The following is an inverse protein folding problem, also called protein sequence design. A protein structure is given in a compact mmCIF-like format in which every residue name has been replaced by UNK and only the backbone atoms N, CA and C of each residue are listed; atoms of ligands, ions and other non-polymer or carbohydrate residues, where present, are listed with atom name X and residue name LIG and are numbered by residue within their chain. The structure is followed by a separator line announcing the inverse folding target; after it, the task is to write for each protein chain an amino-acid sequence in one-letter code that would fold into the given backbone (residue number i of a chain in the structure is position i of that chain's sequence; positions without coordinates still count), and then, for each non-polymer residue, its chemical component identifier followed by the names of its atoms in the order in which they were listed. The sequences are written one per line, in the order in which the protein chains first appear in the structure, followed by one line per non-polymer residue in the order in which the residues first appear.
data_IF_293610148110
#
_entry.id   IF_293610148110
#
_cell.length_a   1.000
_cell.length_b   1.000
_cell.length_c   1.000
_cell.angle_alpha   90.00
_cell.angle_beta   90.00
_cell.angle_gamma   90.00
#
_symmetry.space_group_name_H-M   'P 1'
#
loop_
_entity.id
_entity.type
_entity.pdbx_description
1 polymer ?
#
# COMPACT_ATOMS: atom_id res chain seq x y z
N UNK A 1 35.71 22.91 21.82
CA UNK A 1 34.84 21.80 21.02
C UNK A 1 35.02 23.07 19.38
N UNK A 2 35.71 22.27 18.57
CA UNK A 2 36.02 23.02 17.39
C UNK A 2 34.65 23.17 16.07
N UNK A 3 34.54 24.12 15.57
CA UNK A 3 33.12 24.16 14.57
C UNK A 3 33.66 23.01 13.49
N UNK A 4 34.51 22.19 13.32
CA UNK A 4 34.89 20.85 12.21
C UNK A 4 34.17 19.51 12.72
N UNK A 5 34.12 19.85 14.03
CA UNK A 5 33.87 18.71 15.04
C UNK A 5 31.98 18.25 14.89
N UNK A 6 31.75 19.74 15.28
CA UNK A 6 29.89 19.79 15.28
C UNK A 6 29.70 19.68 13.85
N UNK A 7 30.06 20.21 12.53
CA UNK A 7 29.76 19.91 11.22
C UNK A 7 30.12 18.71 11.27
N UNK A 8 31.11 17.78 11.41
CA UNK A 8 31.21 16.41 10.93
C UNK A 8 29.73 15.74 12.09
N UNK A 9 29.37 16.20 12.69
CA UNK A 9 28.43 15.19 13.39
C UNK A 9 26.92 15.52 13.00
N UNK A 10 26.64 16.60 12.88
CA UNK A 10 25.67 17.18 11.96
C UNK A 10 25.26 16.12 10.77
N UNK A 11 26.09 16.07 9.72
CA UNK A 11 26.82 15.44 8.87
C UNK A 11 25.85 13.80 8.85
N UNK A 12 26.83 13.37 9.59
CA UNK A 12 26.82 11.92 10.07
C UNK A 12 25.00 11.30 10.38
N UNK A 13 24.59 11.96 11.26
CA UNK A 13 23.01 12.41 11.71
C UNK A 13 22.38 12.59 10.25
N UNK A 14 22.20 12.91 9.58
CA UNK A 14 21.60 13.64 8.18
C UNK A 14 21.93 12.36 7.27
N UNK A 15 22.68 11.82 6.97
CA UNK A 15 22.62 10.55 6.77
C UNK A 15 22.46 9.67 6.95
N UNK A 16 22.17 9.51 8.75
CA UNK A 16 22.02 8.15 9.07
C UNK A 16 19.93 8.20 8.48
N UNK A 17 19.64 9.17 9.16
CA UNK A 17 18.12 9.80 8.92
C UNK A 17 17.78 9.32 7.06
N UNK A 18 18.47 9.95 6.82
CA UNK A 18 18.02 9.45 5.12
C UNK A 18 18.06 7.92 4.36
N UNK A 19 19.21 7.08 4.70
CA UNK A 19 18.95 5.82 5.06
C UNK A 19 18.32 5.16 5.66
N UNK A 20 17.94 5.87 6.96
CA UNK A 20 16.40 4.87 7.66
C UNK A 20 15.60 5.38 6.69
N UNK A 21 14.64 6.16 5.90
CA UNK A 21 14.33 6.64 5.45
C UNK A 21 14.01 5.79 3.61
N UNK A 22 14.83 5.31 3.15
CA UNK A 22 15.04 4.82 2.28
C UNK A 22 14.96 3.07 2.72
N UNK A 23 15.11 2.81 4.05
CA UNK A 23 15.30 1.53 3.70
C UNK A 23 13.92 0.81 4.66
N UNK A 24 12.92 2.03 4.71
CA UNK A 24 11.49 1.89 5.06
C UNK A 24 10.59 0.92 4.50
N UNK A 25 10.13 -0.11 5.06
CA UNK A 25 9.10 -1.27 4.34
C UNK A 25 8.14 -0.75 3.73
N UNK A 26 8.28 -1.04 2.44
CA UNK A 26 6.81 -0.52 1.23
C UNK A 26 5.98 -1.36 1.26
N UNK A 27 4.52 -1.48 0.93
CA UNK A 27 3.69 -2.81 0.68
C UNK A 27 4.19 -2.97 -0.79
N UNK A 28 3.89 -3.79 -1.51
CA UNK A 28 4.18 -4.47 -2.80
C UNK A 28 3.06 -3.75 -3.75
N UNK A 29 1.42 -3.64 -2.92
CA UNK A 29 0.56 -2.66 -3.63
C UNK A 29 -0.23 -2.23 -2.58
N UNK A 30 -0.61 -0.71 -2.81
CA UNK A 30 -1.38 0.39 -1.96
C UNK A 30 -2.44 0.28 -2.58
N UNK A 31 -3.47 0.15 -1.84
CA UNK A 31 -5.25 0.23 -2.33
C UNK A 31 -5.51 1.37 -1.59
N UNK A 32 -6.00 2.41 -1.59
CA UNK A 32 -6.15 3.16 -1.09
C UNK A 32 -8.16 3.40 -1.43
N UNK A 33 -9.09 4.14 -0.32
CA UNK A 33 -9.72 4.02 -1.20
C UNK A 33 -10.28 5.44 -0.36
N UNK A 34 -10.74 6.75 -1.31
CA UNK A 34 -11.31 7.72 -0.38
C UNK A 34 -12.48 7.72 -0.66
N UNK A 35 -12.61 9.18 0.06
CA UNK A 35 -13.71 9.86 0.97
C UNK A 35 -15.04 9.69 -0.11
N UNK A 36 -16.09 9.15 -0.52
CA UNK A 36 -17.26 8.86 -1.31
C UNK A 36 -16.89 7.35 -2.08
N UNK A 37 -15.82 6.69 -1.79
CA UNK A 37 -15.96 5.14 -2.28
C UNK A 37 -14.91 4.96 -3.61
N UNK A 38 -14.53 6.38 -4.12
CA UNK A 38 -13.23 6.11 -4.74
C UNK A 38 -12.19 5.53 -4.51
N UNK A 39 -11.64 4.88 -5.08
CA UNK A 39 -10.04 3.67 -5.24
C UNK A 39 -9.52 3.57 -5.95
N UNK A 40 -8.33 3.51 -5.56
CA UNK A 40 -6.96 4.35 -6.53
C UNK A 40 -6.11 3.02 -6.18
N UNK A 41 -4.91 2.64 -6.83
CA UNK A 41 -4.00 0.96 -6.56
C UNK A 41 -2.62 1.63 -7.11
N UNK A 42 -1.89 1.78 -5.97
CA UNK A 42 -0.44 1.79 -6.45
C UNK A 42 0.40 1.00 -6.34
N UNK A 43 1.05 0.20 -7.57
CA UNK A 43 1.86 -0.62 -7.50
C UNK A 43 3.21 -0.47 -6.64
N UNK A 44 3.78 -1.77 -6.40
CA UNK A 44 5.55 -1.48 -6.30
C UNK A 44 6.01 -0.54 -6.64
N UNK A 45 5.93 0.06 -8.28
CA UNK A 45 7.00 0.74 -8.30
C UNK A 45 6.37 2.42 -8.52
N UNK A 46 5.58 2.23 -7.73
CA UNK A 46 5.02 3.74 -7.01
C UNK A 46 3.66 4.35 -8.62
N UNK A 47 3.50 3.69 -9.29
CA UNK A 47 2.54 4.02 -9.98
C UNK A 47 1.19 4.03 -9.68
N UNK A 48 0.30 4.70 -9.87
CA UNK A 48 -0.93 4.94 -9.63
C UNK A 48 -1.88 5.29 -10.68
N UNK A 49 -3.11 4.15 -10.25
CA UNK A 49 -4.27 4.12 -11.25
C UNK A 49 -5.66 3.89 -10.79
N UNK A 50 -6.90 4.27 -11.24
CA UNK A 50 -8.21 4.10 -10.78
C UNK A 50 -8.17 2.16 -10.13
N UNK A 51 -8.84 1.95 -9.80
CA UNK A 51 -8.85 0.29 -8.82
C UNK A 51 -10.00 -0.21 -10.36
N UNK A 52 -9.35 -0.68 -10.93
CA UNK A 52 -10.15 -1.53 -11.70
C UNK A 52 -10.52 -3.05 -11.25
N UNK A 53 -10.91 -3.73 -11.93
CA UNK A 53 -11.96 -5.53 -12.04
C UNK A 53 -10.98 -6.31 -11.41
N UNK A 54 -9.72 -6.04 -11.61
CA UNK A 54 -8.44 -7.22 -11.78
C UNK A 54 -7.13 -6.23 -11.21
N UNK A 55 -6.79 -6.76 -9.82
CA UNK A 55 -5.01 -5.87 -9.43
C UNK A 55 -4.38 -7.12 -9.50
N UNK A 56 -2.87 -7.19 -10.25
CA UNK A 56 -1.98 -7.82 -10.31
C UNK A 56 -1.24 -7.24 -9.25
N UNK A 57 -0.71 -8.47 -8.55
CA UNK A 57 0.29 -7.99 -6.94
C UNK A 57 1.90 -8.80 -7.18
N UNK A 58 2.92 -8.12 -7.38
CA UNK A 58 3.97 -8.93 -7.37
C UNK A 58 4.73 -8.77 -6.40
N UNK A 59 5.72 -9.91 -5.57
CA UNK A 59 6.29 -9.48 -4.65
C UNK A 59 7.55 -10.00 -4.97
N UNK A 60 8.99 -9.52 -4.42
CA UNK A 60 9.65 -9.81 -4.61
C UNK A 60 10.64 -11.15 -3.12
N UNK A 61 10.98 -11.94 -3.28
CA UNK A 61 11.91 -12.62 -2.59
C UNK A 61 10.72 -13.58 -1.71
N UNK A 62 9.26 -13.77 -2.38
CA UNK A 62 8.41 -14.80 -1.69
C UNK A 62 7.08 -14.13 -0.99
N UNK A 63 7.48 -13.05 -0.40
CA UNK A 63 6.69 -11.92 0.61
C UNK A 63 5.65 -11.23 -0.81
N UNK A 64 4.22 -10.94 -0.34
CA UNK A 64 3.14 -10.44 -1.16
C UNK A 64 2.77 -9.62 -0.54
N UNK A 65 2.57 -8.32 0.05
CA UNK A 65 1.76 -7.79 0.60
C UNK A 65 1.24 -6.59 0.48
N UNK A 66 -0.13 -6.17 0.34
CA UNK A 66 -1.24 -5.75 0.06
C UNK A 66 -1.67 -4.84 1.17
N UNK A 67 -1.39 -3.60 1.10
CA UNK A 67 -1.60 -2.71 2.19
C UNK A 67 -3.03 -1.44 1.57
N UNK A 68 -4.31 -2.20 2.48
CA UNK A 68 -5.57 -1.11 2.55
C UNK A 68 -5.58 -0.14 2.85
N UNK A 69 -6.33 1.11 2.64
CA UNK A 69 -5.98 2.42 3.30
C UNK A 69 -7.74 3.08 2.94
N UNK A 70 -8.84 2.76 3.76
CA UNK A 70 -9.81 3.02 3.62
C UNK A 70 -10.12 4.62 4.95
N UNK A 71 -9.51 5.78 3.40
CA UNK A 71 -10.58 7.35 3.76
C UNK A 71 -11.82 7.05 3.99
N UNK A 72 -12.77 6.65 3.29
CA UNK A 72 -14.09 6.69 3.87
C UNK A 72 -14.54 6.41 4.75
N UNK A 73 -16.21 7.16 5.09
CA UNK A 73 -16.61 7.39 6.75
C UNK A 73 -17.37 6.05 6.63
N UNK A 74 -17.38 5.27 5.63
CA UNK A 74 -18.18 3.80 5.70
C UNK A 74 -17.07 2.64 5.75
N UNK A 75 -17.31 1.20 5.84
CA UNK A 75 -16.87 0.15 5.60
C UNK A 75 -16.79 -0.43 4.06
N UNK A 76 -15.53 -0.75 4.05
CA UNK A 76 -15.53 -1.40 2.07
C UNK A 76 -15.17 -2.89 2.11
N UNK A 77 -15.90 -3.64 1.37
CA UNK A 77 -14.94 -5.04 0.98
C UNK A 77 -14.21 -5.00 -0.23
N UNK A 78 -13.48 -5.30 -0.31
CA UNK A 78 -12.55 -5.56 -1.14
C UNK A 78 -11.97 -6.90 -1.45
N UNK A 79 -12.64 -7.67 -2.04
CA UNK A 79 -12.86 -9.52 -2.33
C UNK A 79 -12.88 -10.01 -0.89
N UNK A 80 -11.74 -10.65 -0.40
CA UNK A 80 -11.74 -10.70 0.62
C UNK A 80 -10.95 -10.15 1.65
N UNK A 81 -10.56 -9.17 1.42
CA UNK A 81 -10.29 -7.88 2.38
C UNK A 81 -11.48 -7.32 3.16
N UNK A 82 -11.49 -7.12 4.47
CA UNK A 82 -12.95 -6.18 4.75
C UNK A 82 -12.28 -4.92 5.23
N UNK A 83 -12.42 -3.55 5.29
CA UNK A 83 -11.55 -2.85 5.71
C UNK A 83 -12.71 -1.97 6.49
N UNK A 84 -12.58 -1.36 7.92
CA UNK A 84 -13.38 -0.29 8.75
C UNK A 84 -13.33 0.72 8.33
N UNK A 85 -14.33 1.66 8.40
CA UNK A 85 -14.24 3.24 7.96
C UNK A 85 -13.10 3.81 8.59
N UNK A 86 -12.32 4.76 8.21
CA UNK A 86 -10.70 5.08 8.49
C UNK A 86 -9.52 4.44 9.34
N UNK A 87 -9.79 3.31 9.01
CA UNK A 87 -8.90 2.48 9.37
C UNK A 87 -8.32 1.93 8.31
N UNK A 88 -6.85 1.00 8.39
CA UNK A 88 -5.60 0.69 7.27
C UNK A 88 -5.43 -0.60 7.70
N UNK A 89 -4.92 -1.61 7.01
CA UNK A 89 -4.83 -3.04 7.47
C UNK A 89 -3.45 -2.84 6.19
N UNK A 90 -2.54 -3.96 6.75
CA UNK A 90 -1.58 -4.69 5.72
C UNK A 90 -1.77 -6.30 5.65
N UNK A 91 -1.50 -6.47 4.36
CA UNK A 91 -1.94 -8.13 4.50
C UNK A 91 -1.04 -8.79 3.63
N UNK A 92 -0.22 -10.23 4.15
CA UNK A 92 0.62 -11.01 3.44
C UNK A 92 -0.26 -11.91 2.74
N UNK A 93 -0.19 -12.18 1.26
CA UNK A 93 -1.19 -12.63 1.23
C UNK A 93 -0.31 -13.99 -0.05
N UNK A 94 -0.61 -15.43 -0.43
CA UNK A 94 0.01 -16.29 -0.95
C UNK A 94 0.15 -16.48 -2.21
N UNK A 95 0.38 -16.63 -2.81
CA UNK A 95 0.82 -16.82 -4.51
C UNK A 95 -1.08 -17.59 -5.16
N UNK A 96 -1.70 -16.80 -5.53
CA UNK A 96 -2.59 -17.57 -6.56
C UNK A 96 -4.03 -16.34 -6.52
N UNK A 97 -5.05 -16.81 -7.43
CA UNK A 97 -5.86 -16.49 -7.95
C UNK A 97 -7.38 -15.79 -6.44
N UNK A 98 -7.82 -14.91 -6.50
CA UNK A 98 -8.54 -14.60 -5.48
C UNK A 98 -10.16 -13.67 -5.70
N UNK A 99 -10.79 -13.96 -5.65
CA UNK A 99 -11.84 -13.24 -5.99
C UNK A 99 -13.52 -12.86 -5.04
N UNK A 100 -13.93 -11.41 -5.41
CA UNK A 100 -15.28 -11.57 -4.21
C UNK A 100 -15.67 -9.99 -4.60
N UNK A 101 -16.75 -9.78 -3.74
CA UNK A 101 -17.26 -8.44 -3.95
C UNK A 101 -16.73 -7.18 -3.56
N UNK A 102 -16.99 -6.01 -4.70
CA UNK A 102 -16.19 -5.17 -3.93
C UNK A 102 -17.14 -3.82 -3.70
N UNK A 103 -16.86 -3.43 -2.94
CA UNK A 103 -17.82 -1.88 -2.73
C UNK A 103 -17.51 -0.98 -3.15
N UNK A 104 -16.25 -0.56 -3.45
CA UNK A 104 -15.17 0.76 -4.07
C UNK A 104 -15.92 1.37 -5.18
N UNK A 105 -16.12 2.18 -5.10
CA UNK A 105 -15.90 3.03 -6.97
C UNK A 105 -14.92 3.24 -7.27
N UNK A 106 -15.18 3.49 -8.70
CA UNK A 106 -16.21 3.15 -10.04
C UNK A 106 -16.01 1.16 -10.15
N UNK A 107 -15.24 0.65 -9.61
CA UNK A 107 -15.36 -0.68 -9.51
C UNK A 107 -16.56 -1.12 -10.12
N UNK A 108 -16.30 -2.71 -10.86
CA UNK A 108 -17.50 -3.70 -10.91
C UNK A 108 -17.81 -4.11 -9.64
N UNK A 109 -19.32 -5.19 -9.35
CA UNK A 109 -19.29 -5.03 -8.42
C UNK A 109 -18.13 -6.27 -7.91
N UNK A 110 -17.56 -6.71 -8.79
CA UNK A 110 -16.19 -7.99 -8.35
C UNK A 110 -14.87 -7.42 -8.53
N UNK A 111 -14.38 -7.76 -7.88
CA UNK A 111 -12.98 -7.41 -7.51
C UNK A 111 -11.82 -8.67 -7.58
N UNK A 112 -10.63 -8.89 -8.46
CA UNK A 112 -10.07 -10.46 -8.57
C UNK A 112 -8.97 -9.94 -8.23
N UNK A 113 -8.22 -10.62 -7.67
CA UNK A 113 -6.81 -10.06 -7.00
C UNK A 113 -6.02 -11.38 -7.90
N UNK A 114 -4.87 -11.35 -8.54
CA UNK A 114 -3.96 -11.99 -8.90
C UNK A 114 -2.54 -12.05 -8.30
N UNK A 115 -2.14 -12.71 -7.67
CA UNK A 115 -0.97 -12.56 -6.95
C UNK A 115 -0.01 -13.50 -7.57
N UNK A 116 1.20 -13.26 -7.58
CA UNK A 116 2.02 -14.29 -8.28
C UNK A 116 3.70 -13.79 -7.72
#
# INVERSE_FOLDING_TARGET
MNATRVAMLAAVMAASVALAWFSWPRPDTLIRVTRGGAAMVTDAYGRTAPLGDTVFVRGDGGRRTIRVVNDDTVQHQLAMFTIPAGEQTEYTVPPGTFGGVCTAHPSSTRLTFVIR
#
